data_IF_877618570964
#
_entry.id   IF_877618570964
#
_cell.length_a   1.000
_cell.length_b   1.000
_cell.length_c   1.000
_cell.angle_alpha   90.00
_cell.angle_beta   90.00
_cell.angle_gamma   90.00
#
_symmetry.space_group_name_H-M   'P 1'
#
loop_
_entity.id
_entity.type
_entity.pdbx_description
1 polymer ?
#
# COMPACT_ATOMS: atom_id res chain seq x y z
N UNK A 1 -8.05 -18.81 -8.60
CA UNK A 1 -9.34 -17.96 -8.51
C UNK A 1 -9.38 -16.97 -7.38
N UNK A 2 -8.27 -17.05 -6.50
CA UNK A 2 -8.27 -16.09 -5.22
C UNK A 2 -7.52 -14.80 -5.71
N UNK A 3 -6.55 -14.68 -6.83
CA UNK A 3 -5.33 -13.96 -8.02
C UNK A 3 -6.56 -12.08 -7.82
N UNK A 4 -7.36 -12.51 -8.64
CA UNK A 4 -8.16 -11.74 -9.50
C UNK A 4 -9.59 -10.65 -8.05
N UNK A 5 -9.85 -11.17 -7.23
CA UNK A 5 -10.41 -10.91 -6.51
C UNK A 5 -9.75 -9.50 -5.60
N UNK A 6 -8.30 -9.95 -5.10
CA UNK A 6 -7.13 -8.91 -4.24
C UNK A 6 -6.66 -8.02 -5.78
N UNK A 7 -6.24 -8.25 -6.65
CA UNK A 7 -6.05 -6.80 -7.65
C UNK A 7 -7.57 -6.36 -8.37
N UNK A 8 -8.43 -6.95 -7.98
CA UNK A 8 -9.93 -5.76 -8.08
C UNK A 8 -9.84 -4.86 -7.13
N UNK A 9 -9.72 -5.24 -5.78
CA UNK A 9 -9.54 -4.35 -4.58
C UNK A 9 -8.71 -3.60 -4.81
N UNK A 10 -7.40 -4.10 -5.41
CA UNK A 10 -6.66 -2.86 -5.44
C UNK A 10 -6.95 -1.65 -6.55
N UNK A 11 -7.49 -2.26 -7.56
CA UNK A 11 -7.63 -1.14 -9.00
C UNK A 11 -8.64 -0.38 -8.46
N UNK A 12 -9.99 -0.84 -7.48
CA UNK A 12 -11.07 -0.36 -7.42
C UNK A 12 -10.65 0.94 -6.54
N UNK A 13 -9.69 0.73 -5.41
CA UNK A 13 -9.15 1.61 -4.40
C UNK A 13 -8.51 2.46 -5.04
N UNK A 14 -7.41 1.93 -6.02
CA UNK A 14 -6.60 2.90 -6.39
C UNK A 14 -7.23 4.17 -7.71
N UNK A 15 -8.56 3.77 -8.25
CA UNK A 15 -9.36 4.42 -9.04
C UNK A 15 -10.20 5.98 -8.19
N UNK A 16 -10.33 5.28 -7.28
CA UNK A 16 -11.02 6.08 -6.02
C UNK A 16 -9.92 7.50 -5.30
N UNK A 17 -8.94 6.61 -5.35
CA UNK A 17 -8.12 7.55 -5.04
C UNK A 17 -7.79 8.34 -5.63
N UNK A 18 -7.52 7.98 -6.86
CA UNK A 18 -6.88 9.19 -8.20
C UNK A 18 -7.98 9.99 -8.28
N UNK A 19 -9.06 9.90 -7.74
CA UNK A 19 -10.58 11.06 -7.99
C UNK A 19 -10.01 12.07 -6.36
N UNK A 20 -8.96 11.84 -5.59
CA UNK A 20 -8.91 12.64 -4.05
C UNK A 20 -7.63 13.22 -3.90
N UNK A 21 -7.04 13.58 -5.30
CA UNK A 21 -5.97 13.83 -5.78
C UNK A 21 -5.06 14.60 -4.66
N UNK A 22 -5.87 15.55 -3.80
CA UNK A 22 -4.88 16.35 -2.60
C UNK A 22 -4.82 15.82 -1.70
N UNK A 23 -5.41 14.94 -1.03
CA UNK A 23 -5.42 13.90 0.04
C UNK A 23 -3.74 12.56 -0.74
N UNK A 24 -3.84 12.28 -1.61
CA UNK A 24 -3.33 11.78 -2.07
C UNK A 24 -1.76 12.34 -2.43
N UNK A 25 -1.76 13.58 -2.36
CA UNK A 25 -0.23 14.06 -2.42
C UNK A 25 0.25 14.62 -0.92
N UNK A 26 -0.81 15.33 -0.11
CA UNK A 26 -0.24 15.15 1.32
C UNK A 26 0.36 13.74 1.90
N UNK A 27 -0.20 12.50 1.64
CA UNK A 27 0.47 11.36 2.02
C UNK A 27 1.85 11.04 1.85
N UNK A 28 1.58 11.51 0.33
CA UNK A 28 3.08 11.18 -0.53
C UNK A 28 4.05 12.28 0.60
N UNK A 29 4.12 13.65 0.23
CA UNK A 29 4.68 14.33 1.52
C UNK A 29 5.28 13.93 2.16
N UNK A 30 4.68 13.74 3.14
CA UNK A 30 4.39 12.79 4.39
C UNK A 30 5.31 12.14 4.43
N UNK A 31 5.35 10.62 3.73
CA UNK A 31 6.37 9.45 3.52
C UNK A 31 7.44 10.69 2.94
N UNK A 32 7.67 11.51 2.12
CA UNK A 32 8.86 11.64 1.10
C UNK A 32 9.76 12.34 2.30
N UNK A 33 8.96 13.25 3.41
CA UNK A 33 9.57 13.56 4.60
C UNK A 33 10.04 12.58 6.10
N UNK A 34 9.55 11.93 5.91
CA UNK A 34 9.87 10.73 7.01
C UNK A 34 10.96 9.63 6.56
N UNK A 35 10.93 9.15 5.34
CA UNK A 35 11.88 8.44 4.35
C UNK A 35 12.97 9.07 4.48
N UNK A 36 13.32 10.90 3.99
CA UNK A 36 14.57 11.53 4.40
C UNK A 36 14.98 12.13 5.68
N UNK A 37 13.92 11.49 6.82
CA UNK A 37 14.74 11.84 7.92
C UNK A 37 15.39 10.83 8.49
N UNK A 38 14.50 10.11 8.53
CA UNK A 38 14.84 8.32 9.12
C UNK A 38 15.76 7.51 7.86
N UNK A 39 16.48 7.78 6.47
CA UNK A 39 17.52 7.19 6.10
C UNK A 39 17.99 8.36 5.24
N UNK A 40 18.28 9.59 5.21
CA UNK A 40 18.79 10.20 4.68
C UNK A 40 18.11 10.65 3.25
N UNK A 41 18.93 11.60 2.57
CA UNK A 41 18.01 12.85 1.30
C UNK A 41 18.48 12.47 0.07
N UNK A 42 19.66 11.46 0.27
CA UNK A 42 20.08 10.39 -1.12
C UNK A 42 19.19 9.63 -1.34
N UNK A 43 18.72 9.30 -3.03
CA UNK A 43 17.61 8.79 -3.27
C UNK A 43 18.39 7.25 -3.79
N UNK A 44 19.58 7.63 -4.02
CA UNK A 44 20.64 6.39 -4.23
C UNK A 44 20.48 5.34 -3.28
N UNK A 45 20.58 5.89 -1.96
CA UNK A 45 21.09 5.04 -0.94
C UNK A 45 19.96 4.81 0.25
N UNK A 46 19.00 5.40 -0.53
CA UNK A 46 17.83 5.58 0.68
C UNK A 46 16.86 4.45 0.08
N UNK A 47 16.25 3.20 0.10
CA UNK A 47 15.00 2.36 -0.86
C UNK A 47 14.08 2.65 -0.44
N UNK A 48 13.73 3.34 0.70
CA UNK A 48 12.14 3.54 0.96
C UNK A 48 11.83 5.60 0.44
N UNK A 49 12.82 5.87 0.37
CA UNK A 49 13.05 7.18 -0.29
C UNK A 49 12.95 7.02 -1.91
N UNK A 50 13.36 5.84 -2.52
CA UNK A 50 13.16 5.97 -3.95
C UNK A 50 11.81 5.27 -3.69
N UNK A 51 11.30 4.78 -3.23
CA UNK A 51 10.17 4.24 -3.40
C UNK A 51 8.89 5.21 -3.40
N UNK A 52 8.98 5.99 -2.21
CA UNK A 52 8.21 7.56 -2.09
C UNK A 52 8.27 8.27 -2.75
N UNK A 53 9.47 8.39 -3.86
CA UNK A 53 9.71 9.32 -5.14
C UNK A 53 8.82 8.85 -6.16
N UNK A 54 8.96 7.10 -6.66
CA UNK A 54 8.46 6.86 -7.38
C UNK A 54 7.09 7.00 -7.57
N UNK A 55 6.25 6.71 -6.43
CA UNK A 55 5.00 6.96 -6.14
C UNK A 55 4.51 8.29 -6.57
N UNK A 56 5.16 9.17 -6.06
CA UNK A 56 5.73 10.46 -6.24
C UNK A 56 5.47 10.96 -7.60
N UNK A 57 6.05 10.32 -8.54
CA UNK A 57 6.16 10.80 -9.81
C UNK A 57 5.43 10.22 -10.77
N UNK A 58 4.80 9.14 -10.23
CA UNK A 58 3.21 8.53 -11.11
C UNK A 58 1.62 8.83 -10.58
N UNK A 59 2.02 10.07 -9.41
CA UNK A 59 0.91 10.66 -9.11
C UNK A 59 1.30 12.03 -10.07
N UNK A 60 1.89 11.91 -10.83
CA UNK A 60 2.45 13.17 -11.40
C UNK A 60 1.89 14.53 -10.45
N UNK A 61 3.37 14.26 -9.43
CA UNK A 61 3.98 14.86 -8.43
C UNK A 61 5.41 15.98 -8.76
N UNK A 62 5.53 17.24 -9.02
CA UNK A 62 5.95 18.21 -9.72
C UNK A 62 7.53 17.23 -9.05
N UNK A 63 9.00 17.61 -9.73
CA UNK A 63 9.90 17.69 -9.35
C UNK A 63 10.49 18.40 -7.93
N UNK A 64 10.25 19.69 -8.13
CA UNK A 64 9.95 21.10 -7.17
C UNK A 64 9.71 20.40 -5.71
N UNK A 65 8.09 19.83 -5.54
CA UNK A 65 7.24 19.39 -4.40
C UNK A 65 7.98 18.24 -3.80
N UNK A 66 8.50 17.49 -4.49
CA UNK A 66 9.29 16.27 -3.98
C UNK A 66 10.37 16.76 -3.62
N UNK A 67 11.27 17.57 -4.26
CA UNK A 67 12.85 18.19 -3.52
C UNK A 67 12.72 18.89 -2.30
N UNK A 68 11.55 19.54 -2.37
CA UNK A 68 11.21 20.39 -1.41
C UNK A 68 10.85 19.70 0.58
N UNK A 69 9.93 18.19 0.03
CA UNK A 69 9.64 17.58 0.89
C UNK A 69 10.83 16.75 1.40
N UNK A 70 11.97 16.25 0.50
CA UNK A 70 12.65 15.64 0.94
C UNK A 70 13.84 16.53 1.66
N UNK A 71 13.96 17.48 1.45
CA UNK A 71 14.93 18.58 2.19
C UNK A 71 14.14 18.87 3.45
N UNK A 72 12.67 19.12 3.76
CA UNK A 72 12.46 19.47 5.01
C UNK A 72 12.12 18.07 6.11
N UNK A 73 12.62 17.22 5.70
CA UNK A 73 13.21 15.61 6.23
C UNK A 73 14.34 15.81 6.73
N UNK A 74 15.09 15.79 5.83
CA UNK A 74 16.97 16.09 5.85
C UNK A 74 17.44 17.39 6.72
N UNK A 75 16.95 18.59 6.61
CA UNK A 75 17.05 19.83 7.48
C UNK A 75 16.85 19.69 8.89
N UNK A 76 16.20 19.16 9.47
CA UNK A 76 15.99 19.28 10.89
C UNK A 76 14.91 20.19 11.03
N UNK A 77 14.69 21.16 10.62
CA UNK A 77 13.51 22.76 10.71
C UNK A 77 12.13 21.82 10.99
N UNK A 78 11.83 22.93 12.16
CA UNK A 78 10.49 21.79 12.48
C UNK A 78 9.13 22.06 11.62
N UNK A 79 9.43 20.44 10.73
CA UNK A 79 8.14 20.11 10.01
C UNK A 79 8.11 18.86 10.66
N UNK A 80 6.66 19.17 11.60
CA UNK A 80 6.26 18.22 12.31
C UNK A 80 6.57 16.80 12.67
N UNK A 81 6.97 16.61 14.30
CA UNK A 81 6.99 15.46 14.53
C UNK A 81 6.70 14.12 14.13
N UNK A 82 6.79 13.82 12.74
CA UNK A 82 5.58 12.52 12.18
C UNK A 82 6.06 11.30 12.89
N UNK A 83 5.59 10.88 13.50
CA UNK A 83 5.77 9.27 14.03
C UNK A 83 5.06 8.09 13.27
N UNK A 84 5.39 7.45 12.78
CA UNK A 84 5.06 6.08 11.87
C UNK A 84 4.46 4.95 13.45
N UNK A 85 2.61 5.01 13.19
CA UNK A 85 2.00 4.35 14.34
C UNK A 85 1.06 3.44 13.83
N UNK A 86 1.32 2.08 13.88
CA UNK A 86 0.53 0.96 13.37
C UNK A 86 -0.95 1.15 14.34
N UNK A 87 -2.19 0.97 13.73
CA UNK A 87 -3.41 0.21 14.73
C UNK A 87 -3.67 -0.73 14.05
N UNK A 88 -4.64 -1.25 14.74
CA UNK A 88 -5.16 -2.86 14.15
C UNK A 88 -6.30 -2.74 14.95
N UNK A 89 -7.65 -3.70 13.94
CA UNK A 89 -8.87 -3.84 14.84
C UNK A 89 -9.31 -4.53 13.87
N UNK A 90 -10.79 -5.54 14.19
CA UNK A 90 -11.92 -5.99 13.09
C UNK A 90 -12.75 -5.00 13.06
N UNK A 91 -13.04 -5.74 11.55
CA UNK A 91 -14.14 -5.27 10.80
C UNK A 91 -15.31 -5.61 10.80
N UNK A 92 -16.85 -5.51 10.37
CA UNK A 92 -17.57 -6.60 10.12
C UNK A 92 -17.17 -7.93 9.92
N UNK A 93 -17.86 -8.99 10.25
CA UNK A 93 -17.38 -10.05 9.70
C UNK A 93 -16.26 -10.89 10.31
N UNK A 94 -15.55 -10.15 11.51
CA UNK A 94 -14.01 -10.83 11.89
C UNK A 94 -12.81 -10.48 11.15
N UNK A 95 -13.00 -9.64 9.77
CA UNK A 95 -12.09 -9.22 9.73
C UNK A 95 -10.95 -8.71 9.92
N UNK A 96 -10.16 -8.47 9.88
CA UNK A 96 -8.65 -8.11 10.40
C UNK A 96 -7.99 -6.74 9.54
N UNK A 97 -8.00 -5.63 10.45
CA UNK A 97 -7.87 -4.33 9.84
C UNK A 97 -6.33 -3.63 10.43
N UNK A 98 -5.26 -3.52 9.49
CA UNK A 98 -3.77 -3.17 9.89
C UNK A 98 -3.82 -1.93 9.19
N UNK A 99 -3.35 -0.82 10.03
CA UNK A 99 -2.98 0.77 9.55
C UNK A 99 -2.35 1.38 9.88
N UNK A 100 -1.54 1.35 8.65
CA UNK A 100 -0.10 2.13 8.79
C UNK A 100 -0.51 3.89 8.55
N UNK A 101 -0.27 4.58 9.57
CA UNK A 101 -0.25 6.05 9.82
C UNK A 101 1.22 6.61 10.30
N UNK A 102 0.74 7.93 9.79
CA UNK A 102 2.16 8.83 9.62
C UNK A 102 1.61 10.44 10.36
N UNK A 103 1.75 10.28 11.83
CA UNK A 103 0.78 11.47 12.80
C UNK A 103 1.35 12.73 13.09
N UNK A 104 1.57 13.38 13.72
CA UNK A 104 2.40 14.45 14.38
C UNK A 104 0.98 14.65 15.98
N UNK A 105 0.28 13.58 15.78
CA UNK A 105 -1.13 13.72 17.16
C UNK A 105 -1.56 12.37 17.23
N UNK A 106 -0.77 11.33 18.51
CA UNK A 106 -1.55 10.37 18.11
C UNK A 106 -2.59 10.39 18.69
N UNK A 107 -3.43 11.32 19.64
CA UNK A 107 -4.35 11.23 20.43
C UNK A 107 -5.47 11.52 19.34
N UNK A 108 -5.22 12.33 18.73
CA UNK A 108 -5.98 13.03 17.64
C UNK A 108 -6.52 11.30 16.66
N UNK A 109 -5.50 11.11 15.89
CA UNK A 109 -5.56 10.04 15.15
C UNK A 109 -6.35 8.61 15.68
N UNK A 110 -5.82 8.57 16.54
CA UNK A 110 -6.46 6.91 17.45
C UNK A 110 -8.16 7.44 17.57
N UNK A 111 -8.49 8.47 17.99
CA UNK A 111 -10.12 8.78 17.99
C UNK A 111 -10.30 8.92 16.92
N UNK A 112 -10.03 9.45 15.79
CA UNK A 112 -10.82 9.65 14.20
C UNK A 112 -11.04 7.96 13.57
N UNK A 113 -9.69 6.85 14.07
CA UNK A 113 -9.97 5.78 13.62
C UNK A 113 -11.09 5.08 14.38
N UNK A 114 -11.35 5.51 15.48
CA UNK A 114 -12.02 4.23 16.61
C UNK A 114 -13.53 4.93 16.08
N UNK A 115 -13.83 6.17 15.92
CA UNK A 115 -14.68 6.61 15.06
C UNK A 115 -15.30 6.21 13.88
N UNK A 116 -14.53 5.99 13.21
CA UNK A 116 -14.88 4.72 11.67
C UNK A 116 -14.92 3.62 12.42
N UNK A 117 -14.29 2.99 12.76
CA UNK A 117 -14.27 1.60 13.10
C UNK A 117 -16.10 1.90 14.19
N UNK A 118 -16.40 2.45 14.80
CA UNK A 118 -17.36 2.32 16.13
C UNK A 118 -18.95 2.25 15.00
N UNK A 119 -18.67 3.89 13.86
CA UNK A 119 -19.40 4.24 13.10
C UNK A 119 -20.32 2.93 12.07
N UNK A 120 -19.08 2.11 11.46
CA UNK A 120 -19.39 1.00 10.82
C UNK A 120 -19.25 -0.71 11.42
N UNK A 121 -19.75 -0.56 12.47
CA UNK A 121 -19.76 -1.65 13.26
C UNK A 121 -18.43 -3.02 13.44
N UNK A 122 -17.27 -1.93 13.68
CA UNK A 122 -16.07 -2.97 13.65
C UNK A 122 -15.53 -2.61 15.19
N UNK A 123 -14.19 -2.90 15.15
CA UNK A 123 -13.78 -2.61 16.52
C UNK A 123 -12.26 -2.18 16.61
N UNK A 124 -11.77 -0.98 17.06
CA UNK A 124 -10.45 -0.98 17.22
C UNK A 124 -10.05 -1.90 18.43
N UNK A 125 -8.79 -2.88 17.49
CA UNK A 125 -8.21 -3.74 19.03
C UNK A 125 -6.84 -2.91 19.30
N UNK A 126 -5.96 -3.90 20.29
CA UNK A 126 -4.87 -3.57 20.92
C UNK A 126 -3.87 -3.59 19.84
N UNK A 127 -2.32 -3.12 20.34
CA UNK A 127 -1.41 -3.55 19.45
C UNK A 127 -1.01 -4.70 19.44
N UNK A 128 -0.75 -5.60 18.49
CA UNK A 128 -0.48 -7.28 18.27
C UNK A 128 -1.78 -7.52 18.06
N UNK A 129 -2.59 -7.08 18.19
CA UNK A 129 -4.38 -7.87 17.62
C UNK A 129 -4.43 -8.90 16.50
N UNK A 130 -3.62 -8.37 15.20
CA UNK A 130 -4.01 -8.53 14.03
C UNK A 130 -2.56 -8.59 13.46
N UNK A 131 -1.26 -7.88 13.31
CA UNK A 131 -0.25 -7.52 13.34
C UNK A 131 0.56 -9.17 12.73
N UNK A 132 0.14 -9.99 13.19
CA UNK A 132 0.45 -11.07 13.64
C UNK A 132 0.01 -12.04 12.61
N UNK A 133 -0.71 -11.54 11.55
CA UNK A 133 -1.43 -12.61 10.08
C UNK A 133 -1.05 -11.82 9.25
N UNK A 134 -0.29 -10.82 9.38
CA UNK A 134 -0.11 -10.10 7.98
C UNK A 134 1.76 -10.16 7.83
N UNK A 135 2.05 -10.12 6.43
CA UNK A 135 3.34 -10.44 6.49
C UNK A 135 3.83 -9.08 5.10
N UNK A 136 4.61 -8.86 5.29
CA UNK A 136 5.17 -7.26 4.45
C UNK A 136 5.77 -8.60 3.02
N UNK A 137 5.23 -8.38 2.19
CA UNK A 137 5.58 -8.86 0.55
C UNK A 137 5.92 -7.30 0.05
N UNK A 138 7.03 -7.64 -1.45
CA UNK A 138 7.29 -6.92 -1.86
C UNK A 138 6.43 -7.14 -3.17
N UNK A 139 5.58 -6.67 -4.44
CA UNK A 139 4.60 -6.84 -5.67
C UNK A 139 5.24 -5.93 -6.77
N UNK A 140 5.36 -6.67 -7.82
CA UNK A 140 5.76 -5.95 -9.30
C UNK A 140 4.85 -6.65 -9.43
N UNK A 141 4.04 -5.66 -10.05
CA UNK A 141 3.01 -5.60 -11.53
C UNK A 141 3.42 -5.59 -12.89
N UNK A 142 3.52 -6.74 -13.77
CA UNK A 142 4.36 -6.14 -15.11
C UNK A 142 3.13 -6.51 -16.33
N UNK A 143 3.36 -5.51 -17.31
CA UNK A 143 2.16 -5.73 -18.74
C UNK A 143 2.97 -6.60 -19.52
N UNK A 144 2.79 -8.36 -19.04
CA UNK A 144 3.82 -9.21 -19.89
C UNK A 144 2.90 -10.80 -19.40
N UNK A 145 2.77 -11.52 -20.29
CA UNK A 145 2.59 -12.54 -20.32
C UNK A 145 3.00 -13.71 -19.84
N UNK A 146 2.58 -14.58 -18.86
CA UNK A 146 3.28 -15.58 -17.77
C UNK A 146 4.18 -16.33 -18.61
N UNK A 147 4.05 -16.82 -19.62
CA UNK A 147 4.83 -17.58 -21.08
C UNK A 147 5.77 -17.17 -21.24
N UNK A 148 6.35 -15.80 -21.10
CA UNK A 148 7.94 -15.17 -21.82
C UNK A 148 8.18 -15.37 -20.69
N UNK A 149 9.58 -16.50 -21.04
CA UNK A 149 10.60 -17.14 -20.66
C UNK A 149 11.37 -15.76 -20.12
N UNK A 150 12.17 -14.81 -20.75
CA UNK A 150 12.67 -13.50 -20.24
C UNK A 150 12.10 -13.54 -19.00
N UNK A 151 11.03 -13.01 -19.04
CA UNK A 151 10.58 -12.41 -17.65
C UNK A 151 10.88 -13.71 -15.85
N UNK A 152 10.50 -14.90 -16.78
CA UNK A 152 11.09 -16.06 -16.08
C UNK A 152 12.48 -15.72 -15.49
N UNK A 153 13.03 -15.60 -16.27
CA UNK A 153 14.85 -15.95 -15.65
C UNK A 153 15.26 -14.92 -15.07
N UNK A 154 14.49 -13.18 -15.19
CA UNK A 154 14.60 -11.99 -14.29
C UNK A 154 14.39 -12.32 -13.53
N UNK A 155 13.01 -12.97 -13.21
CA UNK A 155 12.67 -12.88 -11.77
C UNK A 155 13.04 -13.88 -10.50
N UNK A 156 13.14 -14.94 -11.72
CA UNK A 156 14.47 -16.24 -10.40
C UNK A 156 15.48 -15.42 -9.95
N UNK A 157 16.47 -15.13 -11.04
CA UNK A 157 17.31 -14.64 -10.98
C UNK A 157 17.77 -13.57 -9.70
N UNK A 158 16.47 -12.62 -9.34
CA UNK A 158 16.41 -11.39 -9.10
C UNK A 158 15.79 -11.40 -7.83
N UNK A 159 15.36 -12.72 -7.21
CA UNK A 159 14.38 -12.55 -5.79
C UNK A 159 13.10 -12.72 -5.72
N UNK A 160 11.92 -13.32 -6.85
CA UNK A 160 11.08 -13.20 -6.91
C UNK A 160 10.62 -14.51 -6.35
N UNK A 161 9.99 -15.13 -5.09
CA UNK A 161 9.42 -15.77 -4.15
C UNK A 161 8.30 -16.67 -4.96
N UNK A 162 7.34 -15.68 -5.96
CA UNK A 162 5.96 -16.30 -6.42
C UNK A 162 5.51 -15.28 -7.93
N UNK A 163 5.31 -16.31 -8.78
CA UNK A 163 4.94 -15.72 -10.10
C UNK A 163 3.69 -15.64 -10.34
N UNK A 164 2.27 -15.21 -10.19
CA UNK A 164 0.71 -15.05 -10.44
C UNK A 164 0.46 -14.50 -11.83
N UNK A 165 -0.05 -15.22 -12.46
CA UNK A 165 -1.16 -14.83 -13.84
C UNK A 165 -1.93 -14.01 -12.95
N UNK A 166 -2.57 -12.84 -13.58
CA UNK A 166 -3.63 -12.20 -13.38
C UNK A 166 -4.42 -12.18 -14.16
N UNK A 167 -4.31 -11.70 -15.41
CA UNK A 167 -4.97 -12.14 -16.46
C UNK A 167 -4.18 -12.02 -17.81
N UNK A 168 -4.47 -12.66 -18.92
CA UNK A 168 -3.59 -13.14 -20.49
C UNK A 168 -2.93 -12.28 -20.78
N UNK A 169 -2.77 -10.84 -20.33
CA UNK A 169 -1.37 -9.67 -20.20
C UNK A 169 -1.18 -9.70 -19.35
N UNK A 170 -1.15 -10.12 -17.76
CA UNK A 170 -0.43 -8.90 -16.77
C UNK A 170 0.27 -10.52 -15.92
N UNK A 171 1.08 -10.20 -15.34
CA UNK A 171 1.63 -11.20 -14.43
C UNK A 171 2.10 -9.89 -13.08
N UNK A 172 1.94 -10.84 -11.61
CA UNK A 172 2.20 -10.32 -10.30
C UNK A 172 3.15 -11.49 -10.21
N UNK A 173 4.58 -10.37 -9.79
CA UNK A 173 5.42 -10.46 -8.91
C UNK A 173 5.98 -10.19 -7.43
N UNK A 174 5.94 -11.35 -6.80
CA UNK A 174 6.18 -11.61 -5.01
C UNK A 174 7.51 -11.39 -4.67
N UNK A 175 7.93 -10.81 -3.95
CA UNK A 175 9.38 -10.94 -3.56
C UNK A 175 9.56 -10.74 -2.11
N UNK A 176 10.39 -10.91 -1.15
CA UNK A 176 10.78 -10.08 -0.02
C UNK A 176 10.92 -8.60 -0.47
N UNK A 177 10.60 -8.04 0.79
CA UNK A 177 10.61 -6.01 0.66
C UNK A 177 11.81 -5.48 0.00
N UNK A 178 12.92 -6.28 0.61
CA UNK A 178 14.29 -6.03 0.48
C UNK A 178 14.62 -6.44 -0.98
N UNK A 179 14.09 -6.77 -2.06
CA UNK A 179 14.40 -7.45 -3.09
C UNK A 179 13.85 -6.62 -4.52
N UNK A 180 12.39 -5.63 -3.86
CA UNK A 180 11.47 -5.32 -4.70
C UNK A 180 12.24 -4.43 -5.43
N UNK A 181 13.51 -3.42 -5.16
CA UNK A 181 13.82 -2.01 -5.84
C UNK A 181 14.67 -2.59 -6.93
N UNK A 182 15.75 -3.90 -6.41
CA UNK A 182 16.48 -4.87 -7.57
C UNK A 182 15.60 -5.52 -8.51
N UNK A 183 14.62 -6.36 -8.34
CA UNK A 183 13.38 -6.55 -9.20
C UNK A 183 13.15 -5.42 -9.61
N UNK A 184 12.34 -4.48 -9.65
CA UNK A 184 11.70 -3.72 -10.34
C UNK A 184 12.28 -3.15 -11.43
N UNK A 185 13.73 -2.52 -11.16
CA UNK A 185 15.03 -2.33 -12.30
C UNK A 185 15.48 -3.11 -13.07
N UNK A 186 15.34 -4.54 -12.76
CA UNK A 186 15.81 -5.67 -13.34
C UNK A 186 15.16 -5.86 -14.70
N UNK A 187 13.35 -5.87 -14.06
CA UNK A 187 12.56 -5.54 -15.27
C UNK A 187 12.63 -4.59 -15.99
N UNK A 188 12.67 -3.11 -16.11
CA UNK A 188 13.21 -2.23 -16.57
C UNK A 188 14.13 -2.24 -17.41
N UNK A 189 15.04 -2.70 -17.08
CA UNK A 189 16.54 -3.24 -17.91
C UNK A 189 16.01 -4.25 -19.08
N UNK A 190 15.40 -5.25 -18.37
CA UNK A 190 14.70 -5.96 -19.83
C UNK A 190 13.76 -5.70 -20.99
N UNK A 191 13.96 -4.19 -20.65
CA UNK A 191 12.48 -3.85 -21.68
C UNK A 191 11.18 -4.13 -20.95
N UNK A 192 10.68 -4.48 -19.63
CA UNK A 192 9.59 -4.97 -19.33
C UNK A 192 8.67 -3.85 -18.86
N UNK A 193 7.79 -3.73 -18.87
CA UNK A 193 6.82 -2.17 -18.38
C UNK A 193 6.57 -2.56 -17.12
N UNK A 194 6.55 -1.93 -16.33
CA UNK A 194 6.42 -2.28 -15.07
C UNK A 194 5.02 -1.27 -14.74
N UNK A 195 4.01 -1.89 -14.08
CA UNK A 195 3.13 -0.93 -14.15
C UNK A 195 2.43 -0.24 -12.60
N UNK A 196 3.03 -1.24 -12.37
CA UNK A 196 2.96 -0.84 -10.74
C UNK A 196 4.01 -1.46 -9.96
N UNK A 197 4.54 -1.04 -8.62
CA UNK A 197 5.80 -1.75 -7.77
C UNK A 197 5.27 -1.06 -6.24
N UNK A 198 5.03 -2.30 -5.38
CA UNK A 198 5.25 -1.52 -3.71
C UNK A 198 4.82 -2.59 -2.87
N UNK A 199 5.22 -1.98 -1.37
CA UNK A 199 5.10 -3.20 -0.55
C UNK A 199 3.73 -3.08 0.07
N UNK A 200 3.54 -4.91 0.34
CA UNK A 200 1.74 -4.52 1.14
C UNK A 200 2.10 -5.64 2.27
N UNK A 201 1.02 -5.22 2.52
CA UNK A 201 0.43 -6.31 4.04
C UNK A 201 -0.13 -7.18 3.27
N UNK A 202 0.69 -8.93 3.03
CA UNK A 202 -0.37 -10.28 3.22
C UNK A 202 -1.06 -10.75 4.04
N UNK A 203 -1.86 -11.87 4.52
CA UNK A 203 -2.27 -13.07 4.75
C UNK A 203 -2.10 -13.74 4.16
N UNK A 204 -2.29 -15.28 4.63
CA UNK A 204 -2.44 -16.38 4.14
C UNK A 204 -3.80 -16.63 4.48
N UNK A 205 -4.37 -16.36 5.38
CA UNK A 205 -5.63 -16.03 6.04
C UNK A 205 -7.00 -14.86 5.61
N UNK A 206 -7.55 -15.75 4.54
CA UNK A 206 -8.69 -14.94 4.05
C UNK A 206 -10.05 -14.74 4.75
N UNK A 207 -10.71 -13.99 4.45
CA UNK A 207 -12.27 -14.16 5.48
C UNK A 207 -13.08 -13.92 3.69
N UNK A 208 -13.93 -14.75 3.43
CA UNK A 208 -14.83 -14.79 2.69
C UNK A 208 -16.07 -14.15 3.05
N UNK A 209 -16.70 -12.72 2.00
CA UNK A 209 -17.51 -12.08 2.96
C UNK A 209 -18.75 -12.08 1.73
N UNK A 210 -19.99 -12.36 2.67
CA UNK A 210 -21.42 -12.22 1.63
C UNK A 210 -21.11 -10.38 0.78
N UNK A 211 -22.38 -9.94 0.17
CA UNK A 211 -22.65 -8.52 -0.04
C UNK A 211 -22.49 -7.55 0.66
N UNK A 212 -23.36 -7.48 1.51
CA UNK A 212 -23.56 -7.25 2.58
C UNK A 212 -22.57 -6.71 3.64
N UNK A 213 -21.88 -7.63 4.28
CA UNK A 213 -20.60 -7.47 4.59
C UNK A 213 -19.87 -6.96 4.08
N UNK A 214 -19.17 -6.92 2.97
CA UNK A 214 -18.29 -6.77 1.77
C UNK A 214 -18.67 -5.32 1.75
N UNK A 215 -20.19 -4.50 1.58
CA UNK A 215 -20.81 -3.17 1.42
C UNK A 215 -19.69 -2.38 2.49
N UNK A 216 -20.72 -3.11 4.13
CA UNK A 216 -20.16 -2.85 5.39
C UNK A 216 -18.50 -2.52 5.39
N UNK A 217 -17.49 -3.33 5.35
CA UNK A 217 -16.14 -3.61 5.16
C UNK A 217 -15.16 -2.20 3.87
N UNK A 218 -16.09 -1.71 2.74
CA UNK A 218 -15.74 -1.25 2.17
C UNK A 218 -15.50 -0.32 2.36
N UNK A 219 -17.22 0.48 2.90
CA UNK A 219 -17.50 1.72 3.62
C UNK A 219 -16.40 2.01 5.14
N UNK A 220 -16.00 1.03 5.97
CA UNK A 220 -15.11 1.21 6.94
C UNK A 220 -14.08 1.29 6.01
N UNK A 221 -12.99 0.80 5.73
CA UNK A 221 -11.97 0.72 4.86
C UNK A 221 -11.68 1.79 4.03
N UNK A 222 -12.73 2.43 3.25
CA UNK A 222 -12.66 4.07 2.77
C UNK A 222 -12.69 5.06 3.17
N UNK A 223 -13.70 4.81 5.11
CA UNK A 223 -13.56 6.15 5.98
C UNK A 223 -11.95 5.86 6.92
N UNK A 224 -11.57 5.01 6.86
CA UNK A 224 -10.10 5.31 7.16
C UNK A 224 -9.24 6.03 6.64
N UNK A 225 -9.31 5.02 5.42
CA UNK A 225 -8.52 5.68 3.87
C UNK A 225 -8.22 7.10 3.94
N UNK A 226 -9.53 7.73 4.19
CA UNK A 226 -9.82 9.33 3.75
C UNK A 226 -9.39 10.02 4.91
N UNK A 227 -8.48 9.79 5.89
CA UNK A 227 -8.11 9.96 7.62
C UNK A 227 -6.86 10.51 6.72
N UNK A 228 -6.61 11.77 7.02
CA UNK A 228 -5.27 12.38 6.68
C UNK A 228 -3.59 12.31 7.37
N UNK A 229 -3.81 11.29 8.42
CA UNK A 229 -3.11 10.48 9.11
C UNK A 229 -2.59 9.16 8.52
N UNK A 230 -3.63 8.67 7.43
CA UNK A 230 -3.47 7.46 7.17
C UNK A 230 -2.96 7.38 5.90
N UNK A 231 -1.69 6.84 6.33
CA UNK A 231 -0.95 5.94 5.16
C UNK A 231 -1.62 4.63 3.78
N UNK A 232 -1.80 3.60 4.60
CA UNK A 232 -2.32 2.36 4.09
C UNK A 232 -3.01 1.93 4.85
N UNK A 233 -3.82 1.31 4.63
CA UNK A 233 -4.98 0.02 5.09
C UNK A 233 -4.84 -1.39 4.62
N UNK A 234 -4.71 -2.51 5.34
CA UNK A 234 -4.41 -3.84 4.35
C UNK A 234 -5.61 -4.44 5.53
N UNK A 235 -6.23 -5.18 4.73
CA UNK A 235 -7.32 -6.46 5.31
C UNK A 235 -7.02 -7.32 4.73
N UNK A 236 -7.79 -8.66 5.69
CA UNK A 236 -7.68 -9.98 4.84
C UNK A 236 -8.93 -10.16 4.41
N UNK A 237 -9.86 -9.42 4.37
CA UNK A 237 -11.24 -9.79 3.55
C UNK A 237 -11.02 -9.80 1.58
N UNK A 238 -11.73 -11.22 2.04
CA UNK A 238 -12.06 -11.47 0.67
C UNK A 238 -13.69 -10.77 0.00
N UNK A 239 -13.69 -10.48 -0.45
CA UNK A 239 -14.71 -9.52 -1.16
C UNK A 239 -16.14 -9.96 -2.22
N UNK A 240 -17.06 -10.19 -1.96
CA UNK A 240 -18.31 -10.30 -2.67
C UNK A 240 -17.77 -9.64 -4.38
N UNK A 241 -17.71 -10.07 -5.12
CA UNK A 241 -17.53 -9.65 -6.71
C UNK A 241 -18.68 -8.54 -7.24
N UNK A 242 -19.81 -8.77 -6.73
CA UNK A 242 -21.15 -8.06 -6.96
C UNK A 242 -21.17 -6.40 -6.47
N UNK A 243 -20.18 -6.24 -5.40
CA UNK A 243 -19.62 -4.93 -4.86
C UNK A 243 -19.32 -3.63 -5.52
N UNK A 244 -18.32 -4.73 -6.71
CA UNK A 244 -17.87 -3.37 -7.65
C UNK A 244 -18.20 -3.46 -8.70
N UNK A 245 -19.33 -4.00 -8.81
CA UNK A 245 -19.91 -3.71 -10.40
C UNK A 245 -21.08 -2.89 -10.70
N UNK A 246 -21.47 -2.21 -9.18
CA UNK A 246 -22.58 -1.10 -8.75
C UNK A 246 -22.57 0.36 -9.14
#
# INVERSE_FOLDING_TARGET
>A
MAGHSKWANIKHRKARQDAKRGAVFTKIIRELTVAAKDGGPIVEDNPRLRLAQDKALSANMTKDTINRAIQRGAGGQEGQNLEEVIYEGYAPGGVAVFIKTLTDNKNRTVSEIRHAFTKYGGNLGTSGSVAYLFEAKGKVLVDADLTDEALYDIAAENGADDINELDESKTELVCDPKDLSNLKEKLELGNFKVEASEIVMETETNITLDAEQSEKNMKLTDAIEDLDDVQEVFTNADLDQSVFTS
#
